data_IF_008370774229
#
_entry.id   IF_008370774229
#
_cell.length_a   1.000
_cell.length_b   1.000
_cell.length_c   1.000
_cell.angle_alpha   90.00
_cell.angle_beta   90.00
_cell.angle_gamma   90.00
#
_symmetry.space_group_name_H-M   'P 1'
#
loop_
_entity.id
_entity.type
_entity.pdbx_description
1 polymer ?
#
# COMPACT_ATOMS: atom_id res chain seq x y z
N UNK A 1 5.87 -6.59 6.85
CA UNK A 1 5.89 -6.84 5.12
C UNK A 1 7.37 -7.38 5.24
N UNK A 2 8.30 -7.31 5.33
CA UNK A 2 9.85 -7.48 5.31
C UNK A 2 10.03 -9.01 4.70
N UNK A 3 9.30 -9.37 6.38
CA UNK A 3 9.22 -10.92 6.65
C UNK A 3 8.20 -11.46 5.91
N UNK A 4 7.29 -10.89 5.20
CA UNK A 4 6.43 -11.64 4.58
C UNK A 4 7.08 -12.07 3.41
N UNK A 5 7.68 -10.54 2.95
CA UNK A 5 8.26 -10.78 1.69
C UNK A 5 9.41 -12.48 1.49
N UNK A 6 10.23 -12.33 2.54
CA UNK A 6 10.90 -13.38 2.60
C UNK A 6 10.52 -14.96 2.80
N UNK A 7 9.28 -14.94 2.97
CA UNK A 7 8.54 -16.43 2.77
C UNK A 7 8.68 -17.02 1.18
N UNK A 8 9.19 -18.13 1.47
CA UNK A 8 9.30 -19.05 0.33
C UNK A 8 8.29 -19.12 -0.05
N UNK A 9 7.62 -19.45 -1.15
CA UNK A 9 6.07 -19.35 -1.83
C UNK A 9 5.98 -20.14 -3.07
N UNK A 10 5.28 -21.24 -3.43
CA UNK A 10 5.68 -21.59 -4.59
C UNK A 10 5.57 -21.30 -5.78
N UNK A 11 4.66 -20.28 -5.89
CA UNK A 11 4.35 -19.07 -7.11
C UNK A 11 4.72 -17.59 -6.48
N UNK A 12 5.74 -17.99 -5.97
CA UNK A 12 6.21 -15.87 -5.60
C UNK A 12 5.51 -14.99 -4.93
N UNK A 13 5.61 -14.47 -3.73
CA UNK A 13 5.05 -13.19 -3.41
C UNK A 13 5.84 -11.58 -3.51
N UNK A 14 5.40 -10.89 -4.56
CA UNK A 14 5.83 -9.61 -4.88
C UNK A 14 5.04 -8.50 -3.81
N UNK A 15 6.02 -7.80 -3.33
CA UNK A 15 5.01 -6.78 -2.38
C UNK A 15 5.90 -5.44 -3.49
N UNK A 16 5.12 -4.77 -3.70
CA UNK A 16 4.88 -3.27 -4.41
C UNK A 16 5.10 -2.01 -3.28
N UNK A 17 5.64 -1.45 -2.90
CA UNK A 17 5.52 0.23 -2.37
C UNK A 17 5.19 1.40 -2.71
N UNK A 18 4.37 1.73 -2.47
CA UNK A 18 4.38 3.47 -3.02
C UNK A 18 3.79 4.21 -2.14
N UNK A 19 5.41 5.41 -1.99
CA UNK A 19 5.22 6.38 -1.12
C UNK A 19 4.24 7.39 -1.05
N UNK A 20 3.66 8.07 0.01
CA UNK A 20 2.47 9.09 -0.64
C UNK A 20 2.56 9.92 0.63
N UNK A 21 2.02 11.31 0.64
CA UNK A 21 2.31 12.33 1.35
C UNK A 21 1.03 12.75 1.76
N UNK A 22 -0.21 12.42 0.96
CA UNK A 22 -1.90 12.87 1.42
C UNK A 22 -2.01 12.74 2.70
N UNK A 23 -1.76 11.57 3.31
CA UNK A 23 -1.91 11.48 4.73
C UNK A 23 -0.94 12.42 5.84
N UNK A 24 -1.85 13.44 6.19
CA UNK A 24 -1.17 14.06 7.14
C UNK A 24 0.35 14.65 7.00
N UNK A 25 0.77 14.53 6.10
CA UNK A 25 1.54 14.57 5.49
C UNK A 25 3.10 13.45 6.10
N UNK A 26 2.99 12.16 6.67
CA UNK A 26 3.93 11.51 6.90
C UNK A 26 4.69 10.92 5.92
N UNK A 27 4.97 11.18 4.91
CA UNK A 27 5.68 11.08 3.60
C UNK A 27 6.74 12.31 3.19
N UNK A 28 7.10 13.02 4.16
CA UNK A 28 7.81 14.50 3.92
C UNK A 28 8.99 14.30 2.97
N UNK A 29 9.53 13.26 2.78
CA UNK A 29 10.85 13.37 2.04
C UNK A 29 10.59 13.45 0.46
N UNK A 30 11.37 14.39 -0.03
CA UNK A 30 11.14 14.88 -1.51
C UNK A 30 11.70 13.76 -2.77
N UNK A 31 12.44 12.91 -2.38
CA UNK A 31 13.10 12.69 -3.26
C UNK A 31 13.24 11.06 -2.76
N UNK A 32 13.40 10.06 -3.55
CA UNK A 32 13.85 8.27 -3.03
C UNK A 32 14.59 8.32 -2.00
N UNK A 33 16.37 9.20 -2.18
CA UNK A 33 17.05 9.28 -1.43
C UNK A 33 17.04 9.20 0.29
N UNK A 34 16.03 10.40 0.40
CA UNK A 34 15.58 10.85 1.68
C UNK A 34 14.37 9.83 2.28
N UNK A 35 13.69 9.35 1.43
CA UNK A 35 12.77 8.66 1.93
C UNK A 35 13.36 7.00 2.32
N UNK A 36 14.96 6.69 1.78
CA UNK A 36 15.29 5.70 1.64
C UNK A 36 15.88 5.75 3.22
N UNK A 37 16.82 6.79 3.53
CA UNK A 37 17.45 7.42 4.73
C UNK A 37 16.31 7.84 5.90
N UNK A 38 15.38 8.04 5.68
CA UNK A 38 14.14 7.83 7.02
C UNK A 38 14.04 7.01 7.33
N UNK A 39 13.69 5.39 6.20
CA UNK A 39 13.43 4.04 6.72
C UNK A 39 15.21 3.10 6.94
N UNK A 40 16.24 3.51 6.78
CA UNK A 40 17.21 3.42 7.33
C UNK A 40 18.15 4.16 8.79
N UNK A 41 17.26 5.63 9.01
CA UNK A 41 18.56 5.65 9.81
C UNK A 41 17.36 6.20 10.88
N UNK A 42 16.35 6.37 10.78
CA UNK A 42 15.13 7.29 11.47
C UNK A 42 14.08 6.21 12.14
N UNK A 43 13.27 6.25 11.07
CA UNK A 43 12.35 5.15 11.64
C UNK A 43 11.96 4.51 10.16
N UNK A 44 12.10 3.09 10.32
CA UNK A 44 12.65 1.72 11.70
C UNK A 44 13.86 2.27 11.97
N UNK A 45 14.62 2.89 11.36
CA UNK A 45 16.13 3.09 11.59
C UNK A 45 17.21 2.02 11.97
N UNK A 46 18.01 1.87 12.68
CA UNK A 46 18.83 0.64 13.11
C UNK A 46 19.28 0.24 11.59
N UNK A 47 19.46 0.92 10.68
CA UNK A 47 20.47 0.23 9.19
C UNK A 47 18.95 -0.48 8.34
N UNK A 48 17.74 -0.73 8.49
CA UNK A 48 16.78 -1.41 8.35
C UNK A 48 16.89 -0.90 6.59
N UNK A 49 16.61 -1.87 5.81
CA UNK A 49 16.29 -1.65 4.40
C UNK A 49 14.85 -2.67 3.77
N UNK A 50 14.19 -2.13 3.04
CA UNK A 50 13.09 -2.65 2.25
C UNK A 50 14.13 -3.60 1.45
N UNK A 51 13.14 -5.12 1.58
CA UNK A 51 13.86 -6.27 0.44
C UNK A 51 12.80 -6.60 -0.46
N UNK A 52 12.00 -5.34 -0.84
CA UNK A 52 11.12 -5.07 -1.89
C UNK A 52 11.12 -3.86 -2.21
N UNK A 53 10.72 -3.51 -3.84
CA UNK A 53 10.70 -2.41 -4.23
C UNK A 53 10.04 -1.49 -3.88
N UNK A 54 10.75 0.14 -3.19
CA UNK A 54 9.48 1.46 -3.36
C UNK A 54 10.05 2.09 -4.45
N UNK A 55 8.57 2.55 -4.99
CA UNK A 55 8.67 3.07 -6.09
C UNK A 55 8.81 5.05 -6.03
N UNK A 56 8.31 5.46 -7.30
CA UNK A 56 8.37 7.21 -6.20
C UNK A 56 7.47 7.56 -5.71
N UNK A 57 7.38 8.22 -5.50
CA UNK A 57 6.40 8.82 -4.28
C UNK A 57 5.20 9.38 -5.22
N UNK A 58 3.78 8.92 -5.13
CA UNK A 58 2.47 9.17 -6.26
C UNK A 58 1.54 9.66 -5.06
N UNK A 59 0.76 10.65 -5.83
CA UNK A 59 -0.40 10.26 -4.77
C UNK A 59 -1.77 8.82 -5.35
N UNK A 60 -2.38 8.74 -4.74
CA UNK A 60 -3.10 7.74 -4.48
C UNK A 60 -4.92 8.16 -4.55
N UNK A 61 -5.39 9.30 -4.13
CA UNK A 61 -6.01 9.82 -4.30
C UNK A 61 -6.81 11.17 -4.82
N UNK A 62 -7.81 11.64 -5.47
CA UNK A 62 -7.80 12.79 -5.99
C UNK A 62 -7.92 13.11 -7.40
N UNK A 63 -8.04 14.19 -7.90
CA UNK A 63 -8.10 14.30 -9.07
C UNK A 63 -6.39 13.92 -10.07
N UNK A 64 -5.54 14.02 -9.43
CA UNK A 64 -4.23 13.93 -9.67
C UNK A 64 -3.55 12.20 -9.00
N UNK A 65 -4.35 11.08 -8.83
CA UNK A 65 -4.24 9.82 -8.09
C UNK A 65 -3.58 9.18 -9.53
N UNK A 66 -2.44 8.27 -9.08
CA UNK A 66 -1.65 7.53 -10.35
C UNK A 66 -2.70 6.67 -10.63
N UNK A 67 -2.86 5.98 -11.89
CA UNK A 67 -3.87 5.34 -12.09
C UNK A 67 -3.68 4.32 -12.27
N UNK A 68 -2.51 3.34 -11.45
CA UNK A 68 -2.68 2.30 -10.80
C UNK A 68 -3.51 2.09 -9.53
N UNK A 69 -3.98 3.50 -8.64
CA UNK A 69 -4.77 3.47 -7.58
C UNK A 69 -5.99 3.56 -8.14
N UNK A 70 -5.95 4.20 -9.35
CA UNK A 70 -7.32 4.03 -9.73
C UNK A 70 -8.05 3.00 -9.99
N UNK A 71 -7.26 2.13 -11.12
CA UNK A 71 -7.36 0.57 -11.24
C UNK A 71 -7.48 -0.22 -10.24
N UNK A 72 -6.83 -0.09 -8.98
CA UNK A 72 -7.02 -1.19 -7.76
C UNK A 72 -8.52 -0.83 -6.97
N UNK A 73 -8.50 0.51 -6.92
CA UNK A 73 -10.03 1.15 -6.33
C UNK A 73 -11.08 1.02 -6.80
N UNK A 74 -11.05 0.48 -8.36
CA UNK A 74 -12.07 1.08 -8.66
C UNK A 74 -12.96 -0.94 -8.82
N UNK A 75 -11.57 -1.96 -8.99
CA UNK A 75 -12.32 -2.81 -8.88
C UNK A 75 -12.40 -3.81 -7.95
N UNK A 76 -12.07 -3.58 -6.52
CA UNK A 76 -11.70 -4.07 -5.08
C UNK A 76 -12.69 -3.42 -4.38
N UNK A 77 -14.05 -4.44 -3.73
CA UNK A 77 -14.70 -3.53 -2.63
C UNK A 77 -14.45 -2.66 -1.54
N UNK A 78 -15.00 -1.93 -1.03
CA UNK A 78 -14.37 -1.49 -0.18
C UNK A 78 -14.35 -2.33 0.86
N UNK A 79 -12.91 -2.08 1.71
CA UNK A 79 -12.98 -3.34 3.16
C UNK A 79 -13.71 -2.69 3.93
N UNK A 80 -14.47 -1.83 3.95
CA UNK A 80 -15.18 -1.15 5.32
C UNK A 80 -14.50 -0.39 5.71
N UNK A 81 -14.58 0.50 6.62
CA UNK A 81 -14.00 2.16 7.06
C UNK A 81 -14.23 3.75 6.19
N UNK A 82 -14.04 4.29 7.61
CA UNK A 82 -14.54 5.88 7.33
C UNK A 82 -13.55 6.40 6.95
N UNK A 83 -14.09 7.57 5.78
CA UNK A 83 -13.17 8.47 6.07
C UNK A 83 -13.31 9.75 7.03
N UNK A 84 -12.65 9.59 8.09
CA UNK A 84 -12.65 10.53 9.15
C UNK A 84 -12.30 12.01 8.98
N UNK A 85 -13.68 12.79 9.11
CA UNK A 85 -14.04 13.91 8.65
C UNK A 85 -13.24 14.59 7.89
N UNK A 86 -14.24 14.73 6.61
CA UNK A 86 -13.50 15.73 5.48
C UNK A 86 -12.87 16.35 5.47
N UNK A 87 -13.24 17.56 6.94
CA UNK A 87 -11.76 18.71 6.98
C UNK A 87 -10.35 18.73 6.91
N UNK A 88 -10.14 17.59 6.93
CA UNK A 88 -8.75 17.31 7.16
C UNK A 88 -7.78 16.62 6.19
N UNK A 89 -8.47 16.45 4.82
CA UNK A 89 -7.84 15.19 3.41
C UNK A 89 -7.51 16.95 2.83
N UNK A 90 -6.02 16.70 2.28
CA UNK A 90 -5.26 17.02 1.32
C UNK A 90 -5.80 17.02 -0.21
N UNK A 91 -6.90 15.87 -0.43
CA UNK A 91 -7.24 15.89 -1.86
C UNK A 91 -8.49 16.00 -2.32
N UNK A 92 -8.58 16.43 -3.38
CA UNK A 92 -10.35 16.78 -4.12
C UNK A 92 -10.26 16.11 -5.98
N UNK A 93 -11.23 15.54 -6.38
CA UNK A 93 -12.61 15.18 -5.03
C UNK A 93 -11.76 14.68 -4.45
N UNK A 94 -12.98 14.17 -3.45
CA UNK A 94 -13.26 13.06 -2.22
C UNK A 94 -13.92 12.04 -2.66
N UNK A 95 -13.78 10.48 -3.26
CA UNK A 95 -14.82 9.71 -3.23
C UNK A 95 -14.87 8.39 -2.32
N UNK A 96 -16.01 7.83 -1.99
CA UNK A 96 -16.06 6.82 -1.67
C UNK A 96 -15.17 6.00 -1.27
N UNK A 97 -14.53 5.73 -2.86
CA UNK A 97 -13.37 4.78 -3.00
C UNK A 97 -12.18 4.99 -2.44
N UNK A 98 -11.81 6.23 -2.09
CA UNK A 98 -10.53 6.57 -1.64
C UNK A 98 -9.57 5.61 -0.44
N UNK A 99 -8.41 5.63 -0.65
CA UNK A 99 -7.81 5.36 0.40
C UNK A 99 -7.68 6.17 1.57
N UNK A 100 -7.68 5.68 2.83
CA UNK A 100 -8.50 5.76 3.85
C UNK A 100 -7.21 6.56 4.82
N UNK A 101 -6.51 6.08 4.57
CA UNK A 101 -4.87 6.18 5.43
C UNK A 101 -3.24 5.53 4.94
N UNK A 102 -2.53 5.52 5.20
CA UNK A 102 -1.19 4.91 4.94
C UNK A 102 -1.36 3.53 5.51
N UNK A 103 -0.79 2.54 4.97
CA UNK A 103 -0.58 1.09 4.58
C UNK A 103 -1.92 0.62 4.70
N UNK A 104 -3.04 1.05 3.91
CA UNK A 104 -3.82 0.31 3.12
C UNK A 104 -3.50 -0.72 1.89
N UNK A 105 -3.81 -1.59 1.92
CA UNK A 105 -3.50 -2.66 1.14
C UNK A 105 -4.11 -3.42 0.33
N UNK A 106 -3.39 -4.20 -1.29
CA UNK A 106 -4.26 -4.59 -2.16
C UNK A 106 -3.33 -5.53 -2.19
N UNK A 107 -4.48 -7.22 -2.57
CA UNK A 107 -3.88 -8.19 -2.87
C UNK A 107 -4.49 -8.36 -4.40
N UNK A 108 -3.57 -8.86 -5.58
CA UNK A 108 -3.50 -9.09 -6.93
C UNK A 108 -3.22 -10.36 -7.05
N UNK A 109 -3.75 -10.87 -8.05
CA UNK A 109 -3.51 -12.68 -8.79
C UNK A 109 -2.44 -12.44 -9.41
N UNK A 110 -2.34 -13.24 -10.08
CA UNK A 110 -1.11 -13.85 -11.27
C UNK A 110 -1.63 -12.78 -12.78
N UNK A 111 -3.25 -12.36 -12.54
CA UNK A 111 -3.46 -12.32 -14.21
C UNK A 111 -3.76 -10.96 -13.74
N UNK A 112 -2.96 -10.10 -12.80
CA UNK A 112 -3.18 -8.79 -12.74
C UNK A 112 -4.64 -8.31 -12.31
N UNK A 113 -5.47 -8.85 -11.47
CA UNK A 113 -6.87 -8.62 -11.31
C UNK A 113 -6.78 -8.35 -9.51
N UNK A 114 -7.56 -7.25 -9.17
CA UNK A 114 -7.04 -6.78 -7.84
C UNK A 114 -8.49 -7.96 -7.02
N UNK A 115 -7.95 -8.79 -6.26
CA UNK A 115 -9.07 -9.58 -5.80
C UNK A 115 -9.29 -9.42 -4.09
N UNK A 116 -8.95 -8.45 -3.53
CA UNK A 116 -8.82 -7.65 -2.13
C UNK A 116 -8.03 -6.60 -1.58
N UNK A 117 -8.65 -5.95 -1.08
CA UNK A 117 -7.95 -4.85 -0.32
C UNK A 117 -8.53 -4.47 1.06
N UNK A 118 -7.44 -4.45 1.97
CA UNK A 118 -7.43 -4.67 3.38
C UNK A 118 -7.06 -3.11 3.68
N UNK A 119 -7.63 -2.94 5.17
CA UNK A 119 -8.09 -1.66 5.87
C UNK A 119 -6.43 -1.61 6.70
N UNK A 120 -6.13 -0.42 6.64
CA UNK A 120 -4.60 -0.06 7.27
C UNK A 120 -4.47 -0.80 8.68
N UNK A 121 -5.06 -0.87 9.45
CA UNK A 121 -5.18 -1.53 10.57
C UNK A 121 -4.86 -3.02 10.46
N UNK A 122 -5.03 -3.87 9.41
CA UNK A 122 -4.60 -5.53 8.76
C UNK A 122 -3.19 -5.52 9.07
N UNK A 123 -2.92 -6.55 10.12
CA UNK A 123 -1.47 -7.13 10.07
C UNK A 123 -1.20 -7.71 9.08
N UNK A 124 0.35 -7.59 8.95
CA UNK A 124 0.75 -8.28 7.42
C UNK A 124 0.62 -10.02 7.45
N UNK A 125 0.62 -10.33 8.53
CA UNK A 125 0.55 -11.77 9.14
C UNK A 125 -0.52 -12.19 8.69
N UNK A 126 -1.80 -11.67 9.21
CA UNK A 126 -3.44 -11.59 8.73
C UNK A 126 -3.44 -11.94 6.97
N UNK A 127 -2.85 -11.52 6.21
CA UNK A 127 -2.89 -11.49 4.81
C UNK A 127 -1.99 -13.10 4.42
N UNK A 128 -1.99 -13.71 5.41
CA UNK A 128 -1.41 -15.45 4.64
C UNK A 128 -2.39 -16.36 4.38
N UNK A 129 -3.68 -16.35 4.89
CA UNK A 129 -4.72 -17.49 4.62
C UNK A 129 -4.85 -17.14 2.94
N UNK A 130 -5.37 -15.62 3.20
CA UNK A 130 -5.72 -15.02 1.21
C UNK A 130 -4.56 -15.15 0.25
N UNK A 131 -3.44 -14.82 0.71
CA UNK A 131 -2.04 -15.24 -0.13
C UNK A 131 -2.08 -16.69 -0.41
N UNK A 132 -2.09 -17.21 0.56
CA UNK A 132 -2.05 -19.10 0.57
C UNK A 132 -3.33 -19.54 -0.64
N UNK A 133 -4.22 -18.97 -0.26
CA UNK A 133 -5.70 -19.61 -1.35
C UNK A 133 -5.33 -19.00 -2.69
N UNK A 134 -4.67 -17.69 -2.91
CA UNK A 134 -4.37 -17.69 -4.32
C UNK A 134 -3.01 -18.41 -5.10
N UNK A 135 -2.23 -18.97 -4.09
CA UNK A 135 -1.31 -19.99 -4.79
C UNK A 135 -1.88 -21.22 -4.40
N UNK A 136 -2.61 -21.69 -4.63
CA UNK A 136 -3.43 -22.75 -4.79
C UNK A 136 -3.61 -23.06 -6.13
N UNK A 137 -3.91 -21.87 -6.90
CA UNK A 137 -5.01 -21.44 -8.60
C UNK A 137 -3.42 -21.58 -9.33
N UNK A 138 -2.37 -21.38 -8.74
CA UNK A 138 -1.18 -21.82 -9.41
C UNK A 138 -0.55 -23.29 -9.57
#
# INVERSE_FOLDING_TARGET
MKELNQKNYRCGLNILAFPCNQFLNQEPGANEKEIMNGLKWVRPGNGFVPNFPLFQKIRVNGAWEDPIYTYLKSLCPLPGGVISRYVAVSWTPVRSEDISWNFEKFLVDHNGFPVKRYLPSTKPFDLLGDIRNLMQRC
#
